data_IF_679869337786
#
_entry.id   IF_679869337786
#
_cell.length_a   1.000
_cell.length_b   1.000
_cell.length_c   1.000
_cell.angle_alpha   90.00
_cell.angle_beta   90.00
_cell.angle_gamma   90.00
#
_symmetry.space_group_name_H-M   'P 1'
#
loop_
_entity.id
_entity.type
_entity.pdbx_description
1 polymer ?
#
# COMPACT_ATOMS: atom_id res chain seq x y z
N UNK A 1 27.29 51.60 -48.17
CA UNK A 1 28.66 51.47 -47.15
C UNK A 1 28.24 50.50 -45.76
N UNK A 2 28.33 49.13 -46.44
CA UNK A 2 30.13 48.26 -45.49
C UNK A 2 29.31 48.03 -44.26
N UNK A 3 29.06 46.97 -43.51
CA UNK A 3 29.92 45.70 -44.26
C UNK A 3 29.24 44.56 -42.82
N UNK A 4 28.82 43.17 -42.89
CA UNK A 4 29.99 42.22 -43.22
C UNK A 4 30.00 41.57 -41.47
N UNK A 5 29.68 40.50 -41.18
CA UNK A 5 30.15 39.33 -40.69
C UNK A 5 29.36 37.87 -40.64
N UNK A 6 29.92 37.05 -41.88
CA UNK A 6 30.99 35.83 -41.95
C UNK A 6 30.51 34.54 -41.13
N UNK A 7 30.32 33.88 -41.25
CA UNK A 7 30.52 32.35 -40.62
C UNK A 7 29.32 31.86 -39.90
N UNK A 8 28.80 30.48 -40.21
CA UNK A 8 29.23 29.21 -40.49
C UNK A 8 28.27 28.07 -40.55
N UNK A 9 28.11 27.26 -41.30
CA UNK A 9 27.83 26.15 -41.73
C UNK A 9 27.91 25.28 -40.73
N UNK A 10 27.03 24.31 -40.29
CA UNK A 10 27.31 22.73 -40.43
C UNK A 10 25.84 22.34 -40.88
N UNK A 11 26.37 21.63 -41.80
CA UNK A 11 24.95 20.80 -42.14
C UNK A 11 24.96 19.77 -40.55
N UNK A 12 23.87 19.10 -40.64
CA UNK A 12 23.28 18.03 -40.01
C UNK A 12 21.82 17.26 -40.03
N UNK A 13 22.31 16.26 -41.31
CA UNK A 13 21.06 15.09 -40.95
C UNK A 13 19.67 15.64 -40.71
N UNK A 14 19.44 15.25 -42.60
CA UNK A 14 17.97 14.47 -42.40
C UNK A 14 17.87 13.65 -41.12
N UNK A 15 16.82 14.14 -40.77
CA UNK A 15 15.77 12.90 -40.14
C UNK A 15 14.31 13.15 -40.40
N UNK A 16 14.08 12.16 -41.40
CA UNK A 16 12.28 11.95 -41.94
C UNK A 16 11.83 11.85 -40.44
N UNK A 17 11.17 12.58 -40.03
CA UNK A 17 10.24 12.61 -39.19
C UNK A 17 9.29 11.68 -39.70
N UNK A 18 9.47 10.32 -39.37
CA UNK A 18 8.10 9.59 -39.56
C UNK A 18 6.63 10.03 -38.86
N UNK A 19 5.52 10.27 -39.30
CA UNK A 19 4.08 10.40 -38.22
C UNK A 19 3.97 9.74 -37.61
N UNK A 20 4.67 9.83 -36.27
CA UNK A 20 4.58 8.76 -35.12
C UNK A 20 2.81 8.94 -34.33
N UNK A 21 1.96 7.82 -35.34
CA UNK A 21 0.89 7.71 -34.88
C UNK A 21 0.54 7.89 -33.71
N UNK A 22 -0.11 9.20 -33.25
CA UNK A 22 -0.69 9.30 -31.75
C UNK A 22 -1.95 8.75 -31.48
N UNK A 23 -1.40 7.59 -30.81
CA UNK A 23 -2.48 6.75 -30.25
C UNK A 23 -2.62 7.70 -28.72
N UNK A 24 -4.00 8.53 -29.30
CA UNK A 24 -4.67 8.76 -27.80
C UNK A 24 -5.08 7.81 -26.90
N UNK A 25 -4.36 7.43 -25.90
CA UNK A 25 -5.22 6.80 -24.98
C UNK A 25 -5.78 8.05 -24.17
N UNK A 26 -7.74 7.22 -24.20
CA UNK A 26 -7.98 8.13 -23.30
C UNK A 26 -7.36 7.71 -22.24
N UNK A 27 -7.31 9.41 -21.17
CA UNK A 27 -6.34 8.83 -19.56
C UNK A 27 -7.44 8.22 -19.24
N UNK A 28 -7.75 6.68 -18.96
CA UNK A 28 -8.34 6.20 -17.70
C UNK A 28 -7.07 6.16 -16.87
N UNK A 29 -7.57 6.25 -15.65
CA UNK A 29 -6.61 6.14 -14.40
C UNK A 29 -5.96 5.07 -14.57
N UNK A 30 -4.75 5.21 -13.72
CA UNK A 30 -4.41 3.76 -13.88
C UNK A 30 -5.25 2.73 -12.35
N UNK A 31 -5.78 2.09 -12.84
CA UNK A 31 -6.64 1.26 -11.40
C UNK A 31 -5.83 1.62 -10.16
N UNK A 32 -5.99 2.21 -9.71
CA UNK A 32 -5.38 2.42 -8.26
C UNK A 32 -5.03 1.14 -7.92
N UNK A 33 -4.20 0.36 -7.63
CA UNK A 33 -3.73 -0.84 -7.26
C UNK A 33 -4.63 -0.86 -6.03
N UNK A 34 -5.50 -1.71 -6.19
CA UNK A 34 -6.75 -2.36 -5.45
C UNK A 34 -6.03 -2.77 -4.42
N UNK A 35 -5.69 -2.65 -3.22
CA UNK A 35 -5.10 -3.70 -2.31
C UNK A 35 -6.24 -4.81 -1.95
N UNK A 36 -5.90 -5.62 -2.50
CA UNK A 36 -7.48 -6.73 -2.23
C UNK A 36 -7.28 -6.82 -0.84
N UNK A 37 -8.81 -6.53 -0.80
CA UNK A 37 -8.85 -6.08 1.26
C UNK A 37 -8.91 -7.45 1.91
N UNK A 38 -9.06 -9.02 1.52
CA UNK A 38 -8.36 -9.97 1.52
C UNK A 38 -7.02 -10.45 1.43
N UNK A 39 -6.06 -9.82 0.83
CA UNK A 39 -4.54 -10.15 1.24
C UNK A 39 -4.12 -8.87 2.12
N UNK A 40 -4.62 -7.83 2.14
CA UNK A 40 -4.76 -6.63 3.36
C UNK A 40 -5.32 -7.29 4.90
N UNK A 41 -6.01 -7.85 5.21
CA UNK A 41 -6.56 -8.98 6.26
C UNK A 41 -5.49 -9.90 6.49
N UNK A 42 -5.06 -10.64 5.22
CA UNK A 42 -4.00 -12.03 5.70
C UNK A 42 -3.03 -11.41 6.51
N UNK A 43 -2.50 -9.91 5.47
CA UNK A 43 -0.97 -9.71 5.77
C UNK A 43 -1.40 -9.05 7.48
N UNK A 44 -2.34 -8.27 7.86
CA UNK A 44 -2.73 -8.00 9.55
C UNK A 44 -2.91 -9.04 10.10
N UNK A 45 -3.22 -10.19 9.58
CA UNK A 45 -3.29 -12.00 10.65
C UNK A 45 -1.54 -12.24 10.15
N UNK A 46 -0.60 -12.18 9.20
CA UNK A 46 0.87 -12.13 9.62
C UNK A 46 1.11 -11.13 10.21
N UNK A 47 0.79 -9.90 10.83
CA UNK A 47 1.90 -9.07 11.34
C UNK A 47 1.53 -9.42 12.37
N UNK A 48 0.05 -10.01 13.07
CA UNK A 48 0.02 -9.90 14.23
C UNK A 48 0.27 -11.42 15.24
N UNK A 49 0.25 -12.23 14.15
CA UNK A 49 0.91 -13.46 14.57
C UNK A 49 2.81 -12.93 14.68
N UNK A 50 3.32 -12.36 13.83
CA UNK A 50 4.52 -12.08 14.10
C UNK A 50 4.90 -11.30 15.28
N UNK A 51 4.11 -10.64 15.79
CA UNK A 51 3.75 -9.85 17.05
C UNK A 51 3.70 -10.62 18.41
N UNK A 52 2.99 -11.85 18.13
CA UNK A 52 2.97 -12.72 19.28
C UNK A 52 3.92 -13.54 19.52
N UNK A 53 4.79 -13.92 17.85
CA UNK A 53 5.80 -14.88 18.09
C UNK A 53 7.49 -13.65 18.79
N UNK A 54 7.36 -12.76 18.14
CA UNK A 54 8.49 -11.98 18.81
C UNK A 54 8.31 -11.24 20.60
N UNK A 55 6.56 -11.88 20.59
CA UNK A 55 6.37 -10.51 21.76
C UNK A 55 7.67 -10.54 23.40
N UNK A 56 8.14 -12.02 23.51
CA UNK A 56 8.50 -11.83 24.96
C UNK A 56 10.23 -11.47 24.27
N UNK A 57 10.77 -11.07 22.89
CA UNK A 57 11.96 -10.67 22.74
C UNK A 57 11.97 -8.88 22.58
N UNK A 58 10.70 -8.39 22.25
CA UNK A 58 10.32 -6.98 21.90
C UNK A 58 10.30 -6.10 23.22
N UNK A 59 10.64 -4.57 23.04
CA UNK A 59 10.65 -4.14 24.27
C UNK A 59 9.11 -3.71 24.15
N UNK A 60 8.98 -2.91 25.58
CA UNK A 60 7.38 -2.06 25.96
C UNK A 60 7.05 -1.25 24.42
N UNK A 61 7.96 -0.37 24.52
CA UNK A 61 8.17 1.34 23.35
C UNK A 61 7.79 0.29 21.99
N UNK A 62 8.45 -1.17 21.13
CA UNK A 62 8.32 -1.43 20.55
C UNK A 62 7.13 -2.03 20.29
N UNK A 63 6.81 -2.66 21.44
CA UNK A 63 5.18 -4.18 21.49
C UNK A 63 4.23 -2.52 20.91
N UNK A 64 4.30 -1.74 21.47
CA UNK A 64 3.14 -0.07 21.64
C UNK A 64 3.27 0.40 19.71
N UNK A 65 4.43 0.64 19.74
CA UNK A 65 4.26 1.07 18.47
C UNK A 65 3.57 0.09 17.02
N UNK A 66 4.36 -1.29 17.63
CA UNK A 66 3.70 -2.11 16.46
C UNK A 66 1.90 -2.15 16.69
N UNK A 67 1.42 -2.67 17.75
CA UNK A 67 0.30 -2.30 18.72
C UNK A 67 -0.53 -0.94 17.88
N UNK A 68 -0.24 0.01 17.72
CA UNK A 68 -0.74 0.95 17.50
C UNK A 68 -0.65 1.13 16.19
N UNK A 69 0.53 0.52 15.01
CA UNK A 69 0.22 -0.03 13.67
C UNK A 69 -0.81 -0.47 13.50
N UNK A 70 -1.26 -1.87 13.84
CA UNK A 70 -1.92 -3.00 14.12
C UNK A 70 -3.76 -2.26 13.91
N UNK A 71 -3.67 -1.53 15.17
CA UNK A 71 -5.16 -0.18 14.98
C UNK A 71 -5.41 0.36 14.00
N UNK A 72 -4.16 0.74 13.52
CA UNK A 72 -4.75 1.77 12.52
C UNK A 72 -5.02 0.96 11.05
N UNK A 73 -4.00 -0.26 10.66
CA UNK A 73 -4.73 -1.18 9.48
C UNK A 73 -5.66 -1.96 10.13
N UNK A 74 -5.79 -2.36 11.19
CA UNK A 74 -7.67 -2.90 11.34
C UNK A 74 -8.48 -1.67 11.15
N UNK A 75 -8.59 -0.20 11.09
CA UNK A 75 -9.27 0.93 10.65
C UNK A 75 -9.41 0.96 9.30
N UNK A 76 -8.50 0.83 8.70
CA UNK A 76 -7.93 1.24 7.23
C UNK A 76 -9.24 -0.37 6.32
N UNK A 77 -8.88 -0.87 7.04
CA UNK A 77 -9.20 -2.45 6.48
C UNK A 77 -10.70 -2.45 6.81
N UNK A 78 -10.71 -1.76 7.63
CA UNK A 78 -12.35 -2.07 7.95
C UNK A 78 -13.53 -1.29 7.18
N UNK A 79 -12.92 0.11 6.77
CA UNK A 79 -13.76 0.90 5.83
C UNK A 79 -13.40 0.39 4.76
N UNK A 80 -12.39 -0.25 4.44
CA UNK A 80 -12.45 -1.13 2.58
C UNK A 80 -13.40 -2.32 2.84
N UNK A 81 -13.57 -2.99 3.78
CA UNK A 81 -14.50 -3.97 4.01
C UNK A 81 -15.88 -3.57 3.77
N UNK A 82 -16.00 -2.32 4.29
CA UNK A 82 -17.42 -1.86 4.28
C UNK A 82 -18.07 -1.29 3.05
N UNK A 83 -17.02 -0.58 1.77
CA UNK A 83 -16.95 -1.05 0.60
C UNK A 83 -17.30 -2.03 -0.16
N UNK A 84 -16.86 -2.89 0.21
CA UNK A 84 -17.03 -3.83 -0.80
C UNK A 84 -18.31 -4.38 -0.97
N UNK A 85 -18.36 -5.35 -2.38
CA UNK A 85 -19.51 -6.19 -2.88
C UNK A 85 -20.00 -7.22 -1.62
N UNK A 86 -21.48 -7.16 -1.57
CA UNK A 86 -22.13 -7.71 -0.27
C UNK A 86 -21.73 -9.23 -0.58
N UNK A 87 -21.79 -10.04 -1.73
CA UNK A 87 -21.04 -11.04 -1.73
C UNK A 87 -19.26 -11.77 -1.07
N UNK A 88 -18.48 -10.52 -1.17
CA UNK A 88 -17.16 -10.77 -1.25
C UNK A 88 -17.24 -10.05 0.63
N UNK A 89 -17.78 -9.78 1.21
CA UNK A 89 -17.83 -8.57 2.63
C UNK A 89 -17.83 -9.45 3.79
N UNK A 90 -18.93 -11.09 3.41
CA UNK A 90 -18.92 -11.98 4.70
C UNK A 90 -17.54 -12.08 4.75
N UNK A 91 -17.00 -13.19 3.86
CA UNK A 91 -15.89 -13.15 3.47
C UNK A 91 -14.83 -12.70 4.69
N UNK A 92 -14.25 -11.68 3.65
CA UNK A 92 -13.16 -10.42 4.57
C UNK A 92 -13.82 -10.01 5.90
N UNK A 93 -14.94 -9.85 6.04
CA UNK A 93 -15.56 -9.14 7.17
C UNK A 93 -14.88 -10.38 8.48
N UNK A 94 -15.03 -11.79 8.08
CA UNK A 94 -14.80 -12.95 8.90
C UNK A 94 -13.16 -13.23 8.89
N UNK A 95 -12.79 -13.05 8.05
CA UNK A 95 -10.91 -12.69 8.29
C UNK A 95 -10.72 -11.42 9.41
N UNK A 96 -11.37 -10.68 9.09
CA UNK A 96 -11.01 -9.55 9.92
C UNK A 96 -11.56 -9.40 11.14
N UNK A 97 -12.52 -9.89 11.73
CA UNK A 97 -12.91 -10.28 12.82
C UNK A 97 -12.09 -11.52 13.30
N UNK A 98 -10.98 -12.39 12.82
CA UNK A 98 -10.15 -12.90 13.73
C UNK A 98 -9.38 -12.46 13.77
N UNK A 99 -8.65 -11.74 13.07
CA UNK A 99 -7.53 -10.63 13.09
C UNK A 99 -7.74 -9.93 14.19
N UNK A 100 -9.25 -9.20 14.81
CA UNK A 100 -9.11 -8.34 15.83
C UNK A 100 -9.39 -8.89 17.23
N UNK A 101 -9.88 -10.25 17.40
CA UNK A 101 -9.61 -11.01 17.94
C UNK A 101 -8.36 -11.94 18.30
N UNK A 102 -7.09 -11.88 17.59
CA UNK A 102 -6.08 -12.13 18.04
C UNK A 102 -4.83 -10.89 18.88
N UNK A 103 -5.60 -9.63 18.10
CA UNK A 103 -4.90 -8.26 18.61
C UNK A 103 -5.46 -7.73 19.52
N UNK A 104 -6.40 -8.32 20.12
CA UNK A 104 -7.15 -8.33 21.33
C UNK A 104 -6.48 -9.11 22.76
N UNK A 105 -6.21 -10.80 21.98
CA UNK A 105 -5.47 -11.44 22.65
C UNK A 105 -4.23 -10.88 23.20
N UNK A 106 -3.40 -10.35 22.11
CA UNK A 106 -2.00 -9.86 22.77
C UNK A 106 -2.37 -8.45 23.32
N UNK A 107 -3.26 -7.60 23.00
CA UNK A 107 -3.56 -6.49 24.23
C UNK A 107 -3.53 -6.67 25.60
N UNK A 108 -4.41 -7.87 25.88
CA UNK A 108 -4.58 -8.57 27.05
C UNK A 108 -3.46 -9.25 27.86
N UNK A 109 -2.15 -9.99 26.87
CA UNK A 109 -1.03 -9.95 27.59
C UNK A 109 -0.21 -9.17 27.81
N UNK A 110 -0.23 -8.01 27.32
CA UNK A 110 0.28 -6.42 27.72
C UNK A 110 -0.17 -6.17 29.02
N UNK A 111 -1.21 -6.12 29.79
CA UNK A 111 -2.02 -5.85 30.92
C UNK A 111 -1.90 -6.80 31.70
N UNK A 112 -1.54 -8.13 31.24
CA UNK A 112 -1.56 -8.84 32.65
C UNK A 112 -0.24 -9.98 31.65
N UNK A 113 1.07 -9.19 32.38
CA UNK A 113 2.27 -9.70 32.10
C UNK A 113 2.29 -10.92 33.23
N UNK A 114 2.40 -12.29 32.77
CA UNK A 114 2.80 -13.14 33.85
C UNK A 114 4.00 -12.93 35.01
N UNK A 115 3.49 -12.28 36.07
CA UNK A 115 4.59 -12.30 37.19
C UNK A 115 5.88 -13.26 37.74
#
# INVERSE_FOLDING_TARGET
>A
MAGALLTASPAHAEVTAQPAVTHVYPLRPPPALQSDPKSEVQELLRQISELDDQWDGLTPAQRNQRIAGLQQQVTIVQNDVNNLPPDQRPEVQGMLGVAIIRLTDILRKERWPAG
#
